data_IF_240914695192
#
_entry.id   IF_240914695192
#
_cell.length_a   1.000
_cell.length_b   1.000
_cell.length_c   1.000
_cell.angle_alpha   90.00
_cell.angle_beta   90.00
_cell.angle_gamma   90.00
#
_symmetry.space_group_name_H-M   'P 1'
#
loop_
_entity.id
_entity.type
_entity.pdbx_description
1 polymer ?
#
# COMPACT_ATOMS: atom_id res chain seq x y z
N UNK A 1 -10.92 0.01 -20.89
CA UNK A 1 -10.65 1.15 -19.86
C UNK A 1 -11.30 1.92 -20.41
N UNK A 2 -12.22 3.06 -19.64
CA UNK A 2 -12.44 4.06 -19.97
C UNK A 2 -11.59 4.97 -19.71
N UNK A 3 -10.72 6.02 -20.47
CA UNK A 3 -9.61 6.95 -20.48
C UNK A 3 -10.59 8.17 -19.09
N UNK A 4 -11.73 8.50 -18.75
CA UNK A 4 -12.75 9.39 -18.02
C UNK A 4 -12.69 8.93 -17.26
N UNK A 5 -12.69 7.68 -16.62
CA UNK A 5 -12.93 6.99 -15.29
C UNK A 5 -11.23 7.61 -14.64
N UNK A 6 -10.14 7.11 -15.59
CA UNK A 6 -9.10 7.16 -14.42
C UNK A 6 -8.44 9.10 -14.51
N UNK A 7 -8.95 9.58 -15.47
CA UNK A 7 -8.97 10.84 -15.29
C UNK A 7 -9.97 11.48 -13.98
N UNK A 8 -10.80 10.92 -14.21
CA UNK A 8 -11.74 11.63 -12.68
C UNK A 8 -10.57 11.60 -11.18
N UNK A 9 -9.95 10.67 -11.06
CA UNK A 9 -8.82 10.83 -9.97
C UNK A 9 -8.35 11.97 -9.82
N UNK A 10 -7.65 12.59 -11.32
CA UNK A 10 -6.66 13.59 -11.34
C UNK A 10 -7.15 15.34 -11.15
N UNK A 11 -8.35 15.57 -11.42
CA UNK A 11 -8.90 17.15 -11.39
C UNK A 11 -10.31 16.80 -10.78
N UNK A 12 -10.35 17.93 -10.02
CA UNK A 12 -11.59 18.77 -9.11
C UNK A 12 -11.77 19.97 -9.42
N UNK A 13 -13.23 20.26 -9.72
CA UNK A 13 -13.47 21.73 -10.08
C UNK A 13 -13.42 22.20 -8.58
N UNK A 14 -13.26 23.61 -8.39
CA UNK A 14 -13.17 24.23 -7.33
C UNK A 14 -13.71 25.43 -7.67
N UNK A 15 -15.08 25.61 -6.78
CA UNK A 15 -16.31 26.16 -7.40
C UNK A 15 -15.52 28.56 -6.85
N UNK A 16 -14.52 28.17 -6.36
CA UNK A 16 -14.60 29.83 -5.43
C UNK A 16 -14.10 30.33 -6.98
N UNK A 17 -12.94 29.70 -7.62
CA UNK A 17 -11.87 30.08 -8.81
C UNK A 17 -12.76 29.71 -10.03
N UNK A 18 -13.71 28.94 -9.98
CA UNK A 18 -13.59 28.40 -11.06
C UNK A 18 -13.10 27.37 -12.09
N UNK A 19 -12.10 27.26 -11.45
CA UNK A 19 -10.86 25.87 -12.30
C UNK A 19 -10.86 24.51 -12.19
N UNK A 20 -10.11 24.08 -12.52
CA UNK A 20 -9.37 22.73 -12.16
C UNK A 20 -8.77 22.49 -11.53
N UNK A 21 -8.59 21.96 -10.25
CA UNK A 21 -7.22 21.79 -9.75
C UNK A 21 -7.33 20.37 -9.19
N UNK A 22 -5.70 20.44 -8.93
CA UNK A 22 -5.46 18.66 -8.54
C UNK A 22 -5.85 18.32 -7.82
N UNK A 23 -6.44 16.58 -7.37
CA UNK A 23 -7.71 16.22 -6.52
C UNK A 23 -6.92 15.59 -5.49
N UNK A 24 -4.84 15.50 -6.23
CA UNK A 24 -4.39 14.63 -5.42
C UNK A 24 -2.99 15.77 -5.51
N UNK A 25 -2.07 15.69 -4.45
CA UNK A 25 -0.71 16.83 -4.61
C UNK A 25 0.25 15.53 -5.81
N UNK A 26 0.94 16.66 -6.31
CA UNK A 26 1.55 16.60 -7.55
C UNK A 26 2.40 15.33 -7.39
N UNK A 27 3.43 15.71 -6.22
CA UNK A 27 4.78 14.37 -5.33
C UNK A 27 3.87 13.04 -4.68
N UNK A 28 2.90 13.12 -4.70
CA UNK A 28 2.01 12.21 -4.13
C UNK A 28 1.34 11.54 -5.64
N UNK A 29 1.17 12.17 -6.23
CA UNK A 29 1.11 11.28 -7.65
C UNK A 29 2.33 10.95 -8.16
N UNK A 30 3.40 11.48 -8.39
CA UNK A 30 4.81 11.09 -8.76
C UNK A 30 5.57 9.96 -7.99
N UNK A 31 5.19 9.81 -6.87
CA UNK A 31 5.54 8.36 -5.97
C UNK A 31 4.20 6.81 -6.48
N UNK A 32 3.37 7.71 -6.77
CA UNK A 32 2.41 6.66 -6.88
C UNK A 32 2.74 5.98 -8.63
N UNK A 33 2.94 6.91 -9.56
CA UNK A 33 3.90 6.62 -10.69
C UNK A 33 4.89 5.90 -10.93
N UNK A 34 5.91 6.09 -9.87
CA UNK A 34 7.30 5.16 -9.62
C UNK A 34 7.00 3.94 -8.85
N UNK A 35 5.84 3.89 -8.19
CA UNK A 35 5.81 2.59 -7.59
C UNK A 35 4.94 1.84 -8.33
N UNK A 36 4.36 2.18 -9.58
CA UNK A 36 4.10 1.31 -10.45
C UNK A 36 4.76 0.58 -11.35
N UNK A 37 5.60 1.43 -11.87
CA UNK A 37 7.19 1.40 -13.24
C UNK A 37 7.72 0.21 -12.61
N UNK A 38 8.33 0.40 -11.34
CA UNK A 38 9.00 -0.83 -10.50
C UNK A 38 8.11 -2.09 -10.21
N UNK A 39 6.60 -2.54 -10.40
CA UNK A 39 5.97 -3.44 -9.93
C UNK A 39 5.42 -4.43 -10.72
N UNK A 40 5.59 -5.53 -10.19
CA UNK A 40 4.50 -6.68 -11.08
C UNK A 40 3.24 -6.30 -11.82
N UNK A 41 2.90 -6.94 -12.69
CA UNK A 41 1.58 -6.39 -13.28
C UNK A 41 0.45 -6.10 -12.50
N UNK A 42 0.48 -7.40 -11.41
CA UNK A 42 -0.90 -7.63 -10.71
C UNK A 42 -0.89 -6.78 -9.59
N UNK A 43 0.30 -6.48 -9.07
CA UNK A 43 0.59 -5.29 -8.15
C UNK A 43 0.45 -4.06 -8.93
N UNK A 44 0.88 -3.40 -10.01
CA UNK A 44 0.03 -2.39 -10.76
C UNK A 44 -1.33 -2.28 -10.85
N UNK A 45 -1.78 -3.11 -11.75
CA UNK A 45 -3.37 -3.33 -11.50
C UNK A 45 -4.24 -3.12 -9.84
N UNK A 46 -3.65 -3.50 -9.20
CA UNK A 46 -4.04 -3.34 -7.76
C UNK A 46 -3.78 -1.88 -7.56
N UNK A 47 -2.37 -1.50 -7.54
CA UNK A 47 -2.62 -0.17 -7.08
C UNK A 47 -3.25 1.00 -7.90
N UNK A 48 -3.31 0.76 -9.04
CA UNK A 48 -4.31 1.32 -10.21
C UNK A 48 -6.16 1.24 -9.78
N UNK A 49 -6.18 0.69 -9.34
CA UNK A 49 -7.96 0.11 -8.54
C UNK A 49 -7.84 1.19 -7.38
N UNK A 50 -6.96 0.92 -6.38
CA UNK A 50 -6.97 1.27 -5.24
C UNK A 50 -7.24 3.19 -5.16
N UNK A 51 -6.36 3.28 -6.39
CA UNK A 51 -5.89 5.04 -6.40
C UNK A 51 -7.32 5.68 -6.98
N UNK A 52 -8.17 4.70 -8.13
CA UNK A 52 -9.29 4.92 -8.63
C UNK A 52 -10.84 5.18 -7.55
N UNK A 53 -10.46 4.26 -6.51
CA UNK A 53 -11.48 3.95 -5.61
C UNK A 53 -11.03 4.85 -4.57
N UNK A 54 -10.04 5.56 -4.27
CA UNK A 54 -9.83 6.48 -3.20
C UNK A 54 -10.26 7.82 -3.90
N UNK A 55 -9.70 8.18 -5.30
CA UNK A 55 -9.90 9.66 -5.25
C UNK A 55 -10.63 9.89 -6.96
N UNK A 56 -11.09 8.42 -7.51
CA UNK A 56 -11.92 8.60 -7.97
C UNK A 56 -12.98 9.70 -8.44
N UNK A 57 -14.69 9.65 -9.49
CA UNK A 57 -15.43 10.49 -9.33
C UNK A 57 -16.27 10.34 -8.09
N UNK A 58 -16.17 8.69 -8.08
CA UNK A 58 -17.52 7.93 -7.31
C UNK A 58 -16.21 7.47 -6.08
N UNK A 59 -15.50 7.42 -4.90
CA UNK A 59 -15.01 7.06 -4.18
C UNK A 59 -15.57 5.72 -3.09
N UNK A 60 -14.96 4.91 -3.28
CA UNK A 60 -15.14 3.43 -2.87
C UNK A 60 -13.96 3.39 -1.53
N UNK A 61 -14.35 3.79 -0.70
CA UNK A 61 -13.47 3.46 0.66
C UNK A 61 -12.86 2.36 1.06
N UNK A 62 -13.71 1.44 1.03
CA UNK A 62 -13.73 -0.27 1.51
C UNK A 62 -13.06 -0.89 0.33
N UNK A 63 -12.89 -0.78 -0.79
CA UNK A 63 -12.56 -1.63 -1.94
C UNK A 63 -11.10 -0.78 -2.12
N UNK A 64 -11.32 0.86 -1.99
CA UNK A 64 -9.74 0.95 -2.00
C UNK A 64 -8.68 0.72 -1.00
N UNK A 65 -9.22 0.71 0.21
CA UNK A 65 -8.58 -0.20 1.53
C UNK A 65 -8.04 -1.60 0.92
N UNK A 66 -9.18 -2.28 0.62
CA UNK A 66 -8.76 -3.62 0.57
C UNK A 66 -8.12 -3.62 -0.71
N UNK A 67 -8.00 -2.85 -1.98
CA UNK A 67 -7.02 -3.27 -3.01
C UNK A 67 -5.34 -2.75 -2.87
N UNK A 68 -5.10 -2.11 -1.63
CA UNK A 68 -3.97 -1.33 -1.01
C UNK A 68 -3.46 -2.15 -0.18
N UNK A 69 -4.24 -3.56 0.70
CA UNK A 69 -3.90 -4.44 1.45
C UNK A 69 -3.31 -5.51 0.37
N UNK A 70 -3.90 -6.12 -0.92
CA UNK A 70 -3.61 -6.84 -1.42
C UNK A 70 -2.39 -6.97 -2.74
N UNK A 71 -2.21 -5.28 -2.95
CA UNK A 71 -0.92 -4.80 -3.57
C UNK A 71 0.23 -5.17 -2.63
N UNK A 72 0.01 -4.77 -1.60
CA UNK A 72 1.17 -5.39 -0.20
C UNK A 72 1.22 -6.50 -0.47
N UNK A 73 0.03 -7.40 -0.04
CA UNK A 73 0.13 -8.70 -0.39
C UNK A 73 1.19 -9.48 -1.48
N UNK A 74 0.81 -9.08 -2.46
CA UNK A 74 1.39 -9.75 -3.72
C UNK A 74 3.19 -9.40 -4.13
N UNK A 75 3.46 -7.91 -3.75
CA UNK A 75 5.08 -8.13 -3.30
C UNK A 75 5.89 -8.58 -2.44
N UNK A 76 4.90 -8.59 -0.50
CA UNK A 76 5.41 -9.39 0.07
C UNK A 76 5.28 -10.88 0.48
N UNK A 77 4.46 -11.64 -0.45
CA UNK A 77 3.87 -12.90 -0.13
C UNK A 77 5.57 -13.26 -1.22
N UNK A 78 6.27 -13.47 -2.14
CA UNK A 78 7.14 -14.01 -2.79
C UNK A 78 8.68 -13.67 -1.42
N UNK A 79 8.80 -12.91 -0.95
CA UNK A 79 9.56 -12.44 0.07
C UNK A 79 9.57 -13.84 1.30
N UNK A 80 8.24 -13.19 2.05
CA UNK A 80 7.97 -14.03 3.14
C UNK A 80 7.31 -15.23 2.83
N UNK A 81 7.10 -16.21 1.99
CA UNK A 81 6.15 -16.97 1.83
C UNK A 81 6.29 -17.99 0.33
N UNK A 82 7.68 -17.81 -0.30
CA UNK A 82 8.07 -18.23 -1.61
C UNK A 82 7.33 -19.48 -1.88
N UNK A 83 7.23 -20.73 -0.99
CA UNK A 83 6.96 -21.86 -1.56
C UNK A 83 5.45 -22.37 -1.14
N UNK A 84 4.92 -21.27 -0.70
CA UNK A 84 3.51 -21.44 -0.37
C UNK A 84 2.40 -20.95 -1.49
N UNK A 85 1.91 -22.22 -1.35
CA UNK A 85 0.42 -22.14 -2.55
C UNK A 85 -0.47 -21.15 -2.12
N UNK A 86 -0.81 -20.97 -0.79
CA UNK A 86 -1.81 -20.07 -0.19
C UNK A 86 -0.78 -18.96 0.29
N UNK A 87 -0.74 -17.80 -0.63
CA UNK A 87 -0.06 -16.55 -0.33
C UNK A 87 -0.67 -15.56 0.52
N UNK A 88 -0.73 -15.20 1.90
CA UNK A 88 -1.42 -14.45 2.27
C UNK A 88 -0.64 -13.46 3.22
N UNK A 89 -0.78 -11.92 2.90
CA UNK A 89 0.19 -11.05 3.95
C UNK A 89 0.03 -11.36 4.94
N UNK A 90 -0.74 -12.17 5.93
CA UNK A 90 -0.62 -12.35 7.68
C UNK A 90 0.24 -13.51 7.54
N UNK A 91 0.90 -14.41 6.64
CA UNK A 91 1.36 -16.00 6.62
C UNK A 91 3.12 -14.98 6.28
N UNK A 92 2.99 -14.02 5.51
CA UNK A 92 4.48 -13.30 4.79
C UNK A 92 4.94 -12.86 5.52
N UNK A 93 3.89 -12.20 6.31
CA UNK A 93 4.65 -11.17 7.66
C UNK A 93 4.76 -12.33 9.06
N UNK A 94 4.00 -12.88 9.02
CA UNK A 94 4.52 -14.04 10.09
C UNK A 94 5.97 -14.27 9.83
N UNK A 95 5.71 -14.92 8.99
CA UNK A 95 7.64 -15.29 8.27
C UNK A 95 8.99 -14.31 8.75
N UNK A 96 8.31 -12.88 8.16
CA UNK A 96 9.42 -12.42 7.98
C UNK A 96 9.45 -11.99 9.21
N UNK A 97 8.35 -11.73 10.47
CA UNK A 97 8.66 -11.22 11.68
C UNK A 97 9.28 -12.29 12.30
N UNK A 98 9.11 -13.92 12.01
CA UNK A 98 9.83 -14.58 12.61
C UNK A 98 11.57 -14.35 12.74
N UNK A 99 11.76 -14.40 11.56
CA UNK A 99 13.33 -13.54 11.01
C UNK A 99 13.74 -12.28 11.44
N UNK A 100 13.24 -11.73 12.19
CA UNK A 100 13.59 -10.37 12.78
C UNK A 100 14.89 -10.48 13.75
N UNK A 101 14.87 -11.57 14.65
CA UNK A 101 16.06 -11.34 15.43
C UNK A 101 17.02 -12.04 15.23
N UNK A 102 17.09 -12.85 14.37
CA UNK A 102 17.94 -13.22 12.59
C UNK A 102 18.70 -12.58 12.43
N UNK A 103 18.97 -11.21 12.25
CA UNK A 103 19.29 -10.46 11.40
C UNK A 103 18.98 -10.86 9.79
N UNK A 104 18.27 -11.35 9.54
CA UNK A 104 18.37 -11.66 7.89
C UNK A 104 17.46 -10.35 7.09
N UNK A 105 17.24 -9.80 7.58
CA UNK A 105 16.63 -8.74 7.04
C UNK A 105 17.15 -7.27 7.14
N UNK A 106 17.35 -6.33 6.61
CA UNK A 106 17.63 -5.02 7.17
C UNK A 106 17.17 -3.77 6.07
N UNK A 107 16.84 -2.81 6.62
CA UNK A 107 16.35 -1.92 5.67
C UNK A 107 17.82 -0.85 5.07
N UNK A 108 17.52 0.13 4.06
CA UNK A 108 18.31 0.69 3.68
C UNK A 108 18.97 2.02 4.53
N UNK A 109 18.06 2.56 5.28
CA UNK A 109 17.88 3.10 5.80
C UNK A 109 18.58 2.77 7.53
N UNK A 110 19.58 3.52 8.12
CA UNK A 110 20.61 2.42 9.18
C UNK A 110 19.96 3.33 10.43
N UNK A 111 19.95 2.26 11.67
CA UNK A 111 19.68 2.30 13.03
C UNK A 111 20.99 3.80 13.15
N UNK A 112 20.44 4.10 14.77
CA UNK A 112 21.45 5.20 14.99
C UNK A 112 22.77 4.46 15.51
N UNK A 113 23.99 5.40 14.76
CA UNK A 113 25.57 5.25 14.79
C UNK A 113 26.26 4.35 13.99
N UNK A 114 25.27 4.84 12.74
CA UNK A 114 25.23 3.33 11.65
C UNK A 114 25.80 2.03 11.86
N UNK A 115 24.71 1.43 13.04
CA UNK A 115 24.34 0.25 12.59
C UNK A 115 22.90 -0.10 11.83
N UNK A 116 23.08 -1.52 11.14
CA UNK A 116 22.31 -1.57 10.68
C UNK A 116 20.93 -1.54 11.34
N UNK A 117 19.69 -1.12 10.80
CA UNK A 117 18.42 -1.29 11.16
C UNK A 117 17.83 -2.23 10.86
N UNK A 118 16.88 -2.50 11.93
CA UNK A 118 15.94 -3.97 11.70
C UNK A 118 14.73 -3.00 11.06
N UNK A 119 14.16 -4.56 10.70
CA UNK A 119 12.93 -4.03 9.87
C UNK A 119 12.02 -4.02 10.59
N UNK A 120 11.85 -4.29 12.06
CA UNK A 120 10.85 -3.88 12.82
C UNK A 120 9.54 -2.75 12.79
N UNK A 121 10.21 -1.63 12.74
CA UNK A 121 9.10 -0.72 11.90
C UNK A 121 8.69 -0.46 10.40
N UNK A 122 9.29 -1.03 9.65
CA UNK A 122 8.66 -1.54 8.51
C UNK A 122 7.02 -2.90 8.63
N UNK A 123 8.40 -4.25 9.54
CA UNK A 123 7.02 -4.92 9.95
C UNK A 123 5.92 -4.05 10.44
N UNK A 124 5.58 -3.34 11.13
CA UNK A 124 5.01 -2.22 12.10
C UNK A 124 4.08 -1.53 10.91
N UNK A 125 4.45 -0.79 9.51
CA UNK A 125 3.67 -0.13 8.74
C UNK A 125 3.09 -1.56 8.16
N UNK A 126 3.10 -2.32 8.04
CA UNK A 126 2.53 -3.84 7.01
C UNK A 126 1.40 -3.93 8.47
N UNK A 127 1.63 -4.30 9.43
CA UNK A 127 0.63 -4.41 10.82
C UNK A 127 -0.31 -4.00 10.70
N UNK A 128 -0.10 -2.42 10.61
CA UNK A 128 -0.95 -1.53 10.97
C UNK A 128 -2.01 -1.43 9.72
N UNK A 129 -1.60 -1.52 8.44
CA UNK A 129 -1.91 -1.83 7.16
C UNK A 129 -3.56 -2.81 6.94
N UNK A 130 -2.71 -3.82 6.99
CA UNK A 130 -3.63 -5.47 7.45
C UNK A 130 -4.31 -5.67 8.53
N UNK A 131 -4.16 -5.47 9.95
CA UNK A 131 -4.88 -5.10 10.99
C UNK A 131 -6.02 -4.05 11.03
N UNK A 132 -5.65 -2.57 10.17
CA UNK A 132 -6.72 -1.70 10.36
C UNK A 132 -8.29 -2.19 9.21
N UNK A 133 -8.22 -3.04 8.32
CA UNK A 133 -9.10 -3.21 7.40
C UNK A 133 -10.61 -3.73 7.50
N UNK A 134 -10.93 -3.00 8.71
CA UNK A 134 -12.21 -3.63 9.54
C UNK A 134 -13.06 -3.69 8.55
N UNK A 135 -13.60 -3.05 7.33
CA UNK A 135 -14.65 -4.07 6.52
C UNK A 135 -14.81 -5.64 6.21
N UNK A 136 -13.39 -5.90 6.28
CA UNK A 136 -13.35 -7.70 5.98
C UNK A 136 -13.92 -8.56 6.28
N UNK A 137 -14.59 -8.35 7.47
CA UNK A 137 -15.69 -9.45 8.41
C UNK A 137 -16.92 -8.85 8.35
N UNK A 138 -17.93 -9.22 7.32
CA UNK A 138 -19.16 -8.99 7.93
C UNK A 138 -19.65 -9.43 9.22
N UNK A 139 -19.97 -8.72 9.86
CA UNK A 139 -20.91 -8.77 11.43
C UNK A 139 -19.49 -9.25 12.23
N UNK A 140 -18.41 -8.33 12.25
CA UNK A 140 -17.36 -8.71 13.53
C UNK A 140 -17.85 -7.61 14.46
N UNK A 141 -17.46 -7.87 15.62
CA UNK A 141 -17.81 -6.57 16.92
C UNK A 141 -17.53 -5.24 16.39
N UNK A 142 -16.47 -5.32 15.66
CA UNK A 142 -15.70 -3.84 15.33
C UNK A 142 -15.90 -3.75 13.64
N UNK A 143 -16.83 -4.15 12.61
CA UNK A 143 -16.69 -4.18 11.31
C UNK A 143 -17.65 -3.07 11.10
N UNK A 144 -17.01 -1.79 10.29
CA UNK A 144 -17.66 -0.84 9.72
C UNK A 144 -17.03 -0.86 8.07
N UNK A 145 -17.09 -0.08 7.61
CA UNK A 145 -16.77 1.16 6.47
C UNK A 145 -16.02 1.80 6.55
N UNK A 146 -15.18 1.76 5.98
CA UNK A 146 -14.00 2.98 5.81
C UNK A 146 -14.34 3.64 5.51
N UNK A 147 -13.49 4.91 5.90
CA UNK A 147 -13.58 6.60 5.91
C UNK A 147 -12.69 6.75 4.92
N UNK A 148 -13.37 8.11 3.95
CA UNK A 148 -12.15 8.23 3.19
C UNK A 148 -10.91 8.45 3.59
N UNK A 149 -10.46 9.03 4.48
CA UNK A 149 -9.22 9.62 4.97
C UNK A 149 -8.11 8.24 5.11
N UNK A 150 -8.86 7.23 5.43
CA UNK A 150 -8.39 5.96 6.11
C UNK A 150 -7.98 5.05 4.62
N UNK A 151 -8.66 5.23 3.51
CA UNK A 151 -8.43 4.35 2.44
C UNK A 151 -7.49 5.05 2.01
N UNK A 152 -7.31 6.84 1.95
CA UNK A 152 -6.41 7.45 1.62
C UNK A 152 -5.19 7.38 2.20
N UNK A 153 -5.33 7.10 3.33
CA UNK A 153 -3.59 7.24 4.13
C UNK A 153 -3.57 5.20 4.01
N UNK A 154 -3.92 4.71 3.80
CA UNK A 154 -4.14 2.62 3.49
C UNK A 154 -2.74 2.89 2.35
N UNK A 155 -3.54 3.70 0.97
CA UNK A 155 -3.08 4.01 -0.14
C UNK A 155 -2.02 4.48 -0.02
N UNK A 156 -1.42 5.65 0.27
CA UNK A 156 -0.20 6.09 0.84
C UNK A 156 0.68 5.17 1.23
N UNK A 157 0.34 4.07 1.99
CA UNK A 157 1.20 3.37 2.78
C UNK A 157 1.38 2.25 2.08
N UNK A 158 0.70 2.01 1.17
CA UNK A 158 0.55 0.91 0.04
C UNK A 158 1.54 0.97 -0.92
N UNK A 159 1.47 2.47 -1.26
CA UNK A 159 2.40 3.21 -2.50
C UNK A 159 3.81 2.32 -1.33
N UNK A 160 4.21 3.79 -0.45
CA UNK A 160 5.57 3.33 0.44
C UNK A 160 6.11 1.82 0.05
N UNK A 161 5.53 1.31 0.66
CA UNK A 161 5.86 -0.20 0.92
C UNK A 161 6.29 -1.16 -0.15
N UNK A 162 5.47 -0.92 -1.37
CA UNK A 162 5.28 -1.96 -2.70
C UNK A 162 6.83 -1.06 -3.03
N UNK A 163 7.24 0.30 -3.11
CA UNK A 163 7.98 1.05 -3.73
C UNK A 163 9.55 0.51 -2.61
N UNK A 164 9.36 0.52 -1.17
CA UNK A 164 10.56 -0.17 -0.61
C UNK A 164 10.95 -1.86 -1.08
N UNK A 165 10.13 -2.37 -0.72
CA UNK A 165 10.26 -3.95 -1.74
C UNK A 165 10.95 -3.96 -2.93
N UNK A 166 10.18 -2.69 -4.42
CA UNK A 166 11.06 -3.10 -5.60
C UNK A 166 12.64 -2.45 -5.74
N UNK A 167 12.57 -1.64 -4.91
CA UNK A 167 13.40 -0.69 -5.45
C UNK A 167 15.06 -1.15 -3.72
N UNK A 168 14.52 -2.10 -3.20
CA UNK A 168 15.90 -2.99 -2.67
C UNK A 168 16.30 -2.21 -1.10
N UNK A 169 15.38 -1.10 -1.24
CA UNK A 169 15.08 -0.19 0.67
C UNK A 169 14.90 -1.76 1.89
N UNK A 170 13.84 -2.61 1.61
CA UNK A 170 14.16 -3.99 2.33
C UNK A 170 14.94 -4.85 1.81
N UNK A 171 15.74 -5.62 2.22
CA UNK A 171 16.40 -6.77 1.33
C UNK A 171 16.91 -8.03 2.64
N UNK A 172 17.26 -8.99 1.64
CA UNK A 172 17.70 -9.13 2.71
C UNK A 172 19.90 -9.36 2.75
N UNK A 173 20.06 -9.81 4.41
CA UNK A 173 21.09 -9.53 4.48
C UNK A 173 22.55 -10.63 4.61
#
# INVERSE_FOLDING_TARGET
MDHLDDAGSFLRFEPEEHRLIRRVDASAQQAFDRALEDSPVDTEKLLRSAWVHAYGLHPDPDKAYGEAVKAVEDVLSPLGAPDDKVRTLGKALGNIKSQVPSGKWELAIGDQGDQKANIERFVGMVELLHKNQLSRHAGGHNSRSQKQHEAEAALHLAILIVQWVNTNVLKKA
#
